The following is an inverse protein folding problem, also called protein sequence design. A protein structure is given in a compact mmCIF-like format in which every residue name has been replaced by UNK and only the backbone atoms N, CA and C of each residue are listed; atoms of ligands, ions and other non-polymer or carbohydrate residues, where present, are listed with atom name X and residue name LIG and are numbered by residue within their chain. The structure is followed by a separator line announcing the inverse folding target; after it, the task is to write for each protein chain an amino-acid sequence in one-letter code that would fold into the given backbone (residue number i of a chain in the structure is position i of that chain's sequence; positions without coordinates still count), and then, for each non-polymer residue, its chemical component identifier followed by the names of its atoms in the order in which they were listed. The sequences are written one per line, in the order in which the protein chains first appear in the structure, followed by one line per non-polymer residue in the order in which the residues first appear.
data_IF_740212349965
#
_entry.id   IF_740212349965
#
_cell.length_a   1.000
_cell.length_b   1.000
_cell.length_c   1.000
_cell.angle_alpha   90.00
_cell.angle_beta   90.00
_cell.angle_gamma   90.00
#
_symmetry.space_group_name_H-M   'P 1'
#
loop_
_entity.id
_entity.type
_entity.pdbx_description
1 polymer ?
#
# COMPACT_ATOMS: atom_id res chain seq x y z
N UNK A 1 -29.04 56.70 34.96
CA UNK A 1 -29.40 55.63 34.47
C UNK A 1 -30.47 55.07 35.15
N UNK A 2 -31.13 54.21 34.50
CA UNK A 2 -32.05 53.22 35.54
C UNK A 2 -32.12 52.01 35.25
N UNK A 3 -32.37 51.78 36.28
CA UNK A 3 -31.86 49.83 36.59
C UNK A 3 -32.32 49.03 35.26
N UNK A 4 -33.91 49.03 34.51
CA UNK A 4 -34.07 49.19 33.41
C UNK A 4 -33.19 48.99 32.29
N UNK A 5 -32.67 49.55 32.38
CA UNK A 5 -31.52 50.42 30.82
C UNK A 5 -30.28 49.62 30.95
N UNK A 6 -29.82 49.30 32.42
CA UNK A 6 -28.46 48.14 32.58
C UNK A 6 -28.41 47.02 33.07
N UNK A 7 -29.67 46.22 33.07
CA UNK A 7 -30.05 45.18 33.06
C UNK A 7 -30.62 44.86 31.47
N UNK A 8 -30.88 45.83 30.63
CA UNK A 8 -31.15 45.18 29.51
C UNK A 8 -29.34 45.22 28.27
N UNK A 9 -28.99 46.40 28.70
CA UNK A 9 -27.50 46.34 27.74
C UNK A 9 -26.65 45.05 28.15
N UNK A 10 -27.13 44.73 29.66
CA UNK A 10 -25.99 43.38 30.21
C UNK A 10 -26.64 42.10 29.48
N UNK A 11 -27.95 41.93 28.93
CA UNK A 11 -28.29 40.81 29.00
C UNK A 11 -27.71 40.98 27.26
N UNK A 12 -28.27 42.56 26.32
CA UNK A 12 -27.94 41.91 24.87
C UNK A 12 -26.75 41.98 24.96
N UNK A 13 -25.46 42.30 25.89
CA UNK A 13 -24.32 42.19 25.57
C UNK A 13 -23.28 40.63 25.54
N UNK A 14 -24.12 39.53 26.07
CA UNK A 14 -24.18 38.50 27.00
C UNK A 14 -24.86 37.39 25.95
N UNK A 15 -26.06 37.92 25.31
CA UNK A 15 -26.22 37.21 23.90
C UNK A 15 -25.43 37.47 22.63
N UNK A 16 -25.28 38.68 22.54
CA UNK A 16 -24.12 38.89 21.55
C UNK A 16 -22.78 38.16 22.08
N UNK A 17 -21.74 38.28 22.83
CA UNK A 17 -21.24 37.05 23.25
C UNK A 17 -21.56 35.58 23.14
N UNK A 18 -22.40 35.28 23.41
CA UNK A 18 -22.74 33.74 22.84
C UNK A 18 -22.89 33.29 21.79
N UNK A 19 -23.72 34.69 20.95
CA UNK A 19 -22.91 34.08 19.08
C UNK A 19 -21.73 34.50 18.87
N UNK A 20 -21.28 35.08 19.16
CA UNK A 20 -19.77 34.80 18.97
C UNK A 20 -18.87 33.94 19.13
N UNK A 21 -18.92 33.52 20.08
CA UNK A 21 -18.90 31.84 20.78
C UNK A 21 -18.77 30.81 19.91
N UNK A 22 -20.53 30.61 19.95
CA UNK A 22 -21.41 29.91 19.09
C UNK A 22 -20.26 29.43 17.50
N UNK A 23 -20.60 31.35 17.07
CA UNK A 23 -19.59 31.47 15.56
C UNK A 23 -18.23 30.72 15.20
N UNK A 24 -17.48 31.06 16.65
CA UNK A 24 -16.02 30.58 16.99
C UNK A 24 -16.17 28.72 16.89
N UNK A 25 -17.15 28.78 17.72
CA UNK A 25 -16.84 26.98 17.60
C UNK A 25 -17.75 26.31 16.66
N UNK A 26 -18.20 26.91 15.96
CA UNK A 26 -19.07 26.61 14.31
C UNK A 26 -17.42 26.69 13.54
N UNK A 27 -17.01 27.40 13.25
CA UNK A 27 -15.71 27.78 12.83
C UNK A 27 -14.80 26.67 12.89
N UNK A 28 -13.85 26.32 13.97
CA UNK A 28 -13.43 25.32 14.50
C UNK A 28 -14.20 23.77 14.66
N UNK A 29 -15.35 23.91 15.01
CA UNK A 29 -15.85 22.03 14.46
C UNK A 29 -15.21 22.09 13.12
N UNK A 30 -16.10 22.66 12.04
CA UNK A 30 -15.60 22.64 10.58
C UNK A 30 -14.48 22.69 9.88
N UNK A 31 -13.15 23.02 10.45
CA UNK A 31 -12.04 22.91 10.43
C UNK A 31 -11.42 21.51 11.12
N UNK A 32 -11.77 21.52 12.33
CA UNK A 32 -11.44 19.60 12.99
C UNK A 32 -12.15 18.37 11.79
N UNK A 33 -13.66 18.64 11.38
CA UNK A 33 -14.36 17.85 10.72
C UNK A 33 -13.34 17.50 8.94
N UNK A 34 -12.73 18.64 8.47
CA UNK A 34 -12.31 18.63 7.80
C UNK A 34 -10.74 17.80 7.62
N UNK A 35 -10.18 18.50 8.73
CA UNK A 35 -8.61 17.20 9.05
C UNK A 35 -9.03 16.18 8.92
N UNK A 36 -10.17 15.82 9.58
CA UNK A 36 -10.32 14.23 10.36
C UNK A 36 -10.91 14.04 8.83
N UNK A 37 -11.54 13.87 8.02
CA UNK A 37 -12.11 13.50 6.61
C UNK A 37 -11.00 13.31 5.57
N UNK A 38 -10.13 13.95 5.70
CA UNK A 38 -8.66 14.07 5.03
C UNK A 38 -8.06 13.16 5.17
N UNK A 39 -7.67 13.08 6.72
CA UNK A 39 -6.30 12.45 7.00
C UNK A 39 -7.20 11.00 7.26
N UNK A 40 -8.18 10.92 7.17
CA UNK A 40 -8.77 9.45 7.31
C UNK A 40 -9.20 8.70 5.86
N UNK A 41 -9.88 9.53 5.27
CA UNK A 41 -9.87 9.22 3.20
C UNK A 41 -8.26 8.88 2.90
N UNK A 42 -7.40 9.84 3.17
CA UNK A 42 -6.20 9.26 2.21
C UNK A 42 -5.32 8.05 2.98
N UNK A 43 -5.67 8.08 4.06
CA UNK A 43 -4.97 7.21 4.96
C UNK A 43 -5.26 6.22 4.84
N UNK A 44 -6.87 5.88 4.74
CA UNK A 44 -7.26 4.40 4.53
C UNK A 44 -7.16 4.37 2.83
N UNK A 45 -6.65 5.33 1.97
CA UNK A 45 -6.86 5.05 0.36
C UNK A 45 -5.36 4.51 0.57
N UNK A 46 -4.32 5.11 1.08
CA UNK A 46 -3.19 4.54 0.91
C UNK A 46 -2.62 3.56 1.77
N UNK A 47 -3.96 2.84 2.68
CA UNK A 47 -3.45 1.61 3.25
C UNK A 47 -4.06 0.39 2.35
N UNK A 48 -5.05 1.04 1.48
CA UNK A 48 -5.69 0.01 0.10
C UNK A 48 -4.46 0.04 -0.58
N UNK A 49 -3.65 0.54 -1.11
CA UNK A 49 -2.57 0.45 -2.10
C UNK A 49 -1.73 -0.36 -1.90
N UNK A 50 -1.15 -0.02 -0.27
CA UNK A 50 0.01 -0.61 0.37
C UNK A 50 -0.67 -2.09 0.36
N UNK A 51 -1.83 -2.15 0.99
CA UNK A 51 -2.11 -3.67 0.33
C UNK A 51 -1.96 -4.84 -0.61
N UNK A 52 -2.63 -3.96 -1.60
CA UNK A 52 -2.56 -4.47 -2.92
C UNK A 52 -1.11 -5.00 -3.32
N UNK A 53 -0.22 -3.99 -2.88
CA UNK A 53 1.30 -3.87 -3.49
C UNK A 53 1.54 -5.42 -2.94
N UNK A 54 1.29 -5.77 -1.51
CA UNK A 54 1.54 -6.74 -0.39
C UNK A 54 0.80 -8.36 -1.28
N UNK A 55 -0.35 -7.61 -1.05
CA UNK A 55 -1.01 -8.89 -2.28
C UNK A 55 -0.31 -9.56 -3.48
N UNK A 56 0.07 -8.27 -4.29
CA UNK A 56 0.22 -8.68 -5.54
C UNK A 56 1.81 -9.37 -5.34
N UNK A 57 2.60 -8.97 -4.58
CA UNK A 57 3.82 -9.53 -4.27
C UNK A 57 3.75 -10.94 -3.61
N UNK A 58 3.03 -11.33 -2.60
CA UNK A 58 2.51 -12.54 -2.44
C UNK A 58 2.16 -13.58 -3.72
N UNK A 59 1.52 -12.95 -4.45
CA UNK A 59 0.77 -13.25 -5.68
C UNK A 59 2.45 -13.89 -6.74
N UNK A 60 3.19 -13.06 -7.04
CA UNK A 60 4.32 -13.37 -8.00
C UNK A 60 5.43 -14.55 -6.89
N UNK A 61 5.32 -14.59 -5.56
CA UNK A 61 5.97 -15.33 -4.95
C UNK A 61 5.52 -16.69 -5.35
N UNK A 62 3.94 -16.43 -5.01
CA UNK A 62 2.83 -18.21 -5.55
C UNK A 62 3.39 -18.59 -6.74
N UNK A 63 3.09 -17.36 -7.63
CA UNK A 63 3.47 -17.91 -9.24
C UNK A 63 5.06 -18.82 -9.71
N UNK A 64 6.10 -18.33 -8.64
CA UNK A 64 7.30 -18.82 -8.30
C UNK A 64 7.73 -20.15 -7.80
N UNK A 65 6.68 -20.19 -6.77
CA UNK A 65 6.42 -21.75 -6.25
C UNK A 65 5.88 -22.84 -6.92
N UNK A 66 4.50 -21.75 -7.77
CA UNK A 66 3.82 -22.90 -8.68
C UNK A 66 4.51 -23.59 -9.94
N UNK A 67 5.43 -22.62 -10.28
CA UNK A 67 6.53 -22.83 -11.90
C UNK A 67 7.38 -24.17 -11.54
N UNK A 68 8.11 -24.52 -10.00
CA UNK A 68 8.29 -25.45 -9.58
C UNK A 68 7.34 -27.10 -9.58
N UNK A 69 6.39 -26.89 -9.94
CA UNK A 69 5.17 -27.94 -10.16
C UNK A 69 5.52 -28.73 -11.59
N UNK A 70 6.27 -27.64 -11.93
CA UNK A 70 6.94 -28.15 -13.40
C UNK A 70 8.10 -29.47 -13.59
N UNK A 71 8.77 -29.54 -12.73
CA UNK A 71 10.09 -30.23 -12.73
C UNK A 71 9.21 -31.51 -13.06
N UNK A 72 9.95 -32.51 -13.98
CA UNK A 72 9.69 -33.48 -14.29
C UNK A 72 10.20 -34.42 -13.35
N UNK A 73 11.22 -34.27 -11.93
CA UNK A 73 10.95 -34.83 -11.42
C UNK A 73 9.79 -35.19 -9.99
N UNK A 74 9.50 -33.89 -10.03
CA UNK A 74 7.91 -33.75 -9.02
C UNK A 74 6.89 -35.07 -9.94
N UNK A 75 6.54 -35.89 -9.00
CA UNK A 75 5.20 -37.16 -9.28
C UNK A 75 4.20 -36.48 -9.48
N UNK A 76 3.94 -35.34 -8.95
CA UNK A 76 2.73 -34.32 -9.50
C UNK A 76 3.02 -33.43 -10.85
N UNK A 77 4.11 -33.71 -11.53
CA UNK A 77 4.00 -32.99 -12.88
C UNK A 77 3.34 -32.54 -13.98
N UNK A 78 2.65 -34.09 -14.49
CA UNK A 78 1.30 -34.15 -15.19
C UNK A 78 0.13 -33.82 -14.38
N UNK A 79 0.26 -33.18 -13.41
CA UNK A 79 -1.28 -32.71 -13.34
C UNK A 79 -1.06 -31.09 -13.16
N UNK A 80 0.02 -30.86 -13.72
CA UNK A 80 0.56 -29.44 -14.28
C UNK A 80 0.22 -29.10 -15.84
N UNK A 81 -0.69 -29.09 -16.14
CA UNK A 81 -1.33 -29.17 -17.83
C UNK A 81 -1.21 -27.97 -18.62
N UNK A 82 -0.49 -26.99 -18.45
CA UNK A 82 -0.14 -25.61 -19.22
C UNK A 82 1.66 -24.91 -19.62
N UNK A 83 1.75 -24.35 -19.96
CA UNK A 83 3.01 -23.89 -20.36
C UNK A 83 3.59 -23.11 -19.04
N UNK A 84 5.04 -23.60 -18.85
CA UNK A 84 5.60 -22.76 -17.80
C UNK A 84 5.64 -21.62 -17.72
N UNK A 85 5.67 -21.08 -18.76
CA UNK A 85 5.87 -19.61 -19.31
C UNK A 85 4.45 -18.73 -18.56
N UNK A 86 2.86 -19.52 -18.00
CA UNK A 86 1.99 -18.66 -17.39
C UNK A 86 2.46 -18.49 -16.34
N UNK A 87 3.07 -18.86 -15.75
CA UNK A 87 3.23 -18.38 -14.28
C UNK A 87 4.37 -16.92 -14.65
N UNK A 88 5.08 -17.00 -15.63
CA UNK A 88 6.30 -15.86 -15.55
C UNK A 88 5.32 -14.83 -16.20
N UNK A 89 4.78 -14.98 -16.89
CA UNK A 89 3.50 -14.09 -17.94
C UNK A 89 2.82 -13.28 -16.71
N UNK A 90 2.10 -14.18 -16.07
CA UNK A 90 1.03 -14.07 -14.60
C UNK A 90 1.99 -12.86 -13.21
N UNK A 91 3.38 -13.48 -13.51
CA UNK A 91 4.41 -12.40 -12.30
C UNK A 91 4.79 -11.34 -12.72
N UNK A 92 4.99 -11.25 -14.23
CA UNK A 92 5.42 -10.02 -14.92
C UNK A 92 3.78 -8.78 -15.10
N UNK A 93 3.17 -9.48 -14.85
CA UNK A 93 1.79 -8.79 -15.23
C UNK A 93 1.64 -8.14 -13.54
N UNK A 94 1.85 -9.06 -12.33
CA UNK A 94 1.35 -8.60 -11.09
C UNK A 94 2.84 -7.34 -11.12
N UNK A 95 4.16 -7.44 -11.52
CA UNK A 95 4.99 -6.35 -11.64
C UNK A 95 4.62 -4.98 -11.76
N UNK A 96 4.05 -4.98 -13.21
CA UNK A 96 3.67 -3.77 -13.50
C UNK A 96 2.28 -3.40 -12.87
N UNK A 97 1.47 -4.11 -12.48
CA UNK A 97 0.53 -4.00 -11.70
C UNK A 97 0.84 -2.87 -10.34
N UNK A 98 1.94 -3.91 -9.63
CA UNK A 98 2.60 -2.90 -8.44
C UNK A 98 3.30 -1.68 -8.90
N UNK A 99 3.93 -1.43 -9.60
CA UNK A 99 4.48 -0.61 -10.55
C UNK A 99 3.60 0.38 -10.58
N UNK A 100 1.74 0.62 -10.98
CA UNK A 100 1.77 1.30 -11.28
C UNK A 100 0.64 1.92 -10.18
N UNK A 101 0.41 0.64 -9.08
CA UNK A 101 -0.21 0.96 -7.40
C UNK A 101 0.92 2.18 -7.31
N UNK A 102 1.99 1.46 -7.14
CA UNK A 102 3.26 2.36 -6.19
C UNK A 102 3.55 3.53 -7.11
N UNK A 103 3.33 3.76 -8.35
CA UNK A 103 3.31 5.23 -8.59
C UNK A 103 1.97 6.31 -7.80
N UNK A 104 1.21 5.97 -7.62
CA UNK A 104 -0.37 6.17 -6.73
C UNK A 104 -0.30 6.38 -5.23
N UNK A 105 0.38 5.29 -4.96
CA UNK A 105 1.38 5.48 -3.56
C UNK A 105 2.10 6.47 -3.32
N UNK A 106 3.30 6.64 -4.31
CA UNK A 106 4.54 7.63 -3.76
C UNK A 106 3.62 9.23 -4.27
N UNK A 107 3.13 9.51 -4.82
CA UNK A 107 2.58 10.58 -5.16
C UNK A 107 1.93 11.36 -4.23
N UNK A 108 0.99 10.40 -3.03
CA UNK A 108 0.05 10.85 -1.98
C UNK A 108 1.19 11.22 -1.01
N UNK A 109 2.42 11.38 -0.80
CA UNK A 109 3.11 10.93 0.28
C UNK A 109 3.35 12.79 0.39
N UNK A 110 3.22 13.33 1.24
CA UNK A 110 3.56 14.78 1.31
C UNK A 110 4.38 15.17 2.58
N UNK A 111 4.80 14.27 3.35
CA UNK A 111 5.97 14.73 4.45
C UNK A 111 7.43 13.55 3.97
N UNK A 112 7.77 14.46 5.00
CA UNK A 112 9.57 13.64 4.98
C UNK A 112 9.72 12.30 5.29
N UNK A 113 9.08 11.99 6.48
CA UNK A 113 8.90 10.77 7.49
C UNK A 113 8.45 9.38 6.62
N UNK A 114 7.19 9.77 5.67
CA UNK A 114 6.58 9.22 4.73
C UNK A 114 7.21 8.80 3.54
N UNK A 115 8.38 10.16 2.66
CA UNK A 115 9.51 9.90 2.00
C UNK A 115 10.21 8.85 2.22
N UNK A 116 10.96 9.55 3.61
CA UNK A 116 12.14 8.41 4.33
C UNK A 116 11.43 6.57 3.54
N UNK A 117 10.46 6.18 4.49
CA UNK A 117 9.92 4.93 4.73
C UNK A 117 9.76 4.65 3.39
N UNK A 118 8.89 5.17 2.49
CA UNK A 118 8.76 4.95 1.09
C UNK A 118 9.81 4.20 0.61
N UNK A 119 10.79 5.35 0.26
CA UNK A 119 12.36 4.95 0.01
C UNK A 119 12.69 3.97 -0.19
N UNK A 120 13.06 3.33 1.46
CA UNK A 120 12.92 2.58 2.03
C UNK A 120 12.26 0.86 1.36
N UNK A 121 11.42 1.05 1.26
CA UNK A 121 10.21 -0.22 0.95
C UNK A 121 10.63 0.25 -0.63
N UNK A 122 10.85 0.75 -1.05
CA UNK A 122 11.55 0.77 -3.21
C UNK A 122 12.16 0.01 -2.99
N UNK A 123 13.41 0.48 -2.25
CA UNK A 123 15.23 -0.38 -2.70
C UNK A 123 15.05 -1.43 -2.16
N UNK A 124 14.23 -1.74 -1.04
CA UNK A 124 14.09 -3.39 -1.09
C UNK A 124 13.07 -4.26 -1.69
N UNK A 125 11.98 -3.64 -2.20
CA UNK A 125 11.51 -4.27 -3.56
C UNK A 125 12.21 -4.11 -4.88
N UNK A 126 12.88 -2.99 -4.72
CA UNK A 126 13.91 -3.24 -6.35
C UNK A 126 14.74 -4.27 -6.18
N UNK A 127 15.58 -4.46 -5.01
CA UNK A 127 16.28 -5.71 -5.04
C UNK A 127 15.64 -7.26 -5.19
N UNK A 128 14.41 -7.17 -4.09
CA UNK A 128 13.32 -8.30 -4.50
C UNK A 128 12.83 -9.20 -5.59
N UNK A 129 13.24 -7.22 -6.77
CA UNK A 129 12.68 -7.69 -8.33
C UNK A 129 13.88 -8.07 -9.40
N UNK A 130 15.23 -7.68 -8.68
CA UNK A 130 16.28 -7.27 -9.86
C UNK A 130 16.99 -8.86 -9.40
N UNK A 131 17.10 -8.90 -7.61
CA UNK A 131 17.99 -9.99 -7.59
C UNK A 131 17.25 -11.39 -7.31
N UNK A 132 15.38 -11.13 -7.02
CA UNK A 132 14.56 -12.46 -7.12
C UNK A 132 14.04 -12.75 -8.26
N UNK A 133 12.88 -11.56 -8.23
CA UNK A 133 11.49 -12.31 -9.53
C UNK A 133 12.48 -12.21 -10.83
N UNK A 134 13.27 -11.30 -11.11
CA UNK A 134 13.60 -11.60 -12.38
C UNK A 134 14.63 -12.56 -13.00
N UNK A 135 15.43 -13.17 -12.19
CA UNK A 135 16.52 -14.52 -12.58
C UNK A 135 15.78 -15.50 -12.56
N UNK A 136 14.43 -15.58 -11.15
CA UNK A 136 13.47 -16.56 -11.08
C UNK A 136 12.87 -16.77 -12.53
N UNK A 137 12.72 -15.91 -13.03
CA UNK A 137 12.04 -15.71 -14.27
C UNK A 137 12.40 -16.52 -15.26
N UNK A 138 13.59 -16.14 -15.33
CA UNK A 138 14.48 -16.21 -16.45
C UNK A 138 15.24 -17.73 -16.42
N UNK A 139 15.13 -18.45 -15.14
CA UNK A 139 15.63 -19.60 -14.43
C UNK A 139 14.45 -20.35 -15.29
N UNK A 140 12.90 -20.63 -14.58
CA UNK A 140 11.14 -20.99 -15.27
C UNK A 140 11.27 -21.19 -16.93
N UNK A 141 12.13 -20.05 -17.45
CA UNK A 141 11.73 -19.69 -19.10
C UNK A 141 12.79 -20.79 -19.33
N UNK A 142 13.92 -21.28 -18.74
CA UNK A 142 14.87 -22.33 -19.50
C UNK A 142 15.09 -23.11 -18.29
N UNK A 143 13.61 -23.51 -18.44
CA UNK A 143 13.14 -24.79 -17.47
C UNK A 143 14.54 -25.81 -16.32
N UNK A 144 15.37 -24.70 -15.88
CA UNK A 144 16.08 -24.90 -15.00
C UNK A 144 15.32 -24.74 -13.35
N UNK A 145 14.91 -25.56 -13.13
CA UNK A 145 13.84 -25.79 -11.78
C UNK A 145 14.96 -25.69 -10.46
N UNK A 146 16.47 -26.09 -10.92
CA UNK A 146 17.14 -26.04 -9.56
C UNK A 146 17.29 -24.82 -9.19
N UNK A 147 17.67 -24.02 -10.26
CA UNK A 147 18.50 -22.59 -10.26
C UNK A 147 16.80 -21.80 -9.78
N UNK A 148 15.87 -22.13 -10.40
CA UNK A 148 14.52 -21.84 -9.48
C UNK A 148 14.40 -21.71 -8.10
N UNK A 149 14.53 -22.97 -7.63
CA UNK A 149 14.24 -23.83 -6.71
C UNK A 149 14.95 -22.29 -5.80
N UNK A 150 16.49 -22.90 -6.40
CA UNK A 150 17.18 -21.43 -5.08
C UNK A 150 17.06 -20.78 -5.15
N UNK A 151 16.86 -19.65 -6.45
CA UNK A 151 16.39 -18.19 -5.73
C UNK A 151 15.18 -17.94 -5.18
N UNK A 152 14.60 -18.68 -5.90
CA UNK A 152 12.58 -18.55 -4.93
C UNK A 152 13.10 -18.65 -3.08
N UNK A 153 13.98 -19.79 -3.11
CA UNK A 153 14.35 -19.95 -1.54
C UNK A 153 14.99 -18.67 -0.69
N UNK A 154 16.35 -18.35 -1.59
CA UNK A 154 17.44 -17.58 -1.05
C UNK A 154 16.76 -15.89 -0.74
N UNK A 155 15.88 -15.45 -2.33
CA UNK A 155 15.95 -14.31 -3.23
C UNK A 155 14.30 -13.96 -2.52
N UNK A 156 13.21 -14.80 -2.83
CA UNK A 156 12.12 -14.28 -3.19
C UNK A 156 11.29 -14.64 -1.61
N UNK A 157 11.41 -15.45 -0.78
CA UNK A 157 10.64 -16.10 0.00
C UNK A 157 11.58 -15.24 1.22
N UNK A 158 10.41 -15.05 2.07
CA UNK A 158 10.82 -14.50 3.82
C UNK A 158 11.84 -15.72 4.49
N UNK A 159 12.71 -14.61 5.64
CA UNK A 159 13.51 -15.76 5.94
C UNK A 159 12.85 -16.24 7.24
N UNK A 160 12.66 -17.39 7.35
CA UNK A 160 12.14 -17.84 8.68
C UNK A 160 13.56 -17.92 9.88
N UNK A 161 13.54 -16.09 10.72
CA UNK A 161 14.70 -16.11 11.90
C UNK A 161 13.45 -15.73 12.86
#
# INVERSE_FOLDING_TARGET
MQIKTRIVVGVAFMSLLMIAIGAIGLVGFRENGRALEDVHSVNMKNIGLLNKIDGLMRANRIQMLLSLQHDPKNEFSSMHEHPTSAHTDLAKKYIDEINQVWKEYAASITDKEGRDLADAFRKERDKYEKEGLEPAMKAVLADDFHQTYRITFDAINPTIV
#
